data_IF_966716355380
#
_entry.id   IF_966716355380
#
_cell.length_a   1.000
_cell.length_b   1.000
_cell.length_c   1.000
_cell.angle_alpha   90.00
_cell.angle_beta   90.00
_cell.angle_gamma   90.00
#
_symmetry.space_group_name_H-M   'P 1'
#
loop_
_entity.id
_entity.type
_entity.pdbx_description
1 polymer ?
#
# COMPACT_ATOMS: atom_id res chain seq x y z
N UNK A 1 56.69 4.98 3.47
CA UNK A 1 55.51 6.31 2.91
C UNK A 1 54.44 5.95 3.01
N UNK A 2 53.15 5.84 4.03
CA UNK A 2 51.59 5.50 4.80
C UNK A 2 51.16 6.18 3.66
N UNK A 3 50.61 5.70 2.81
CA UNK A 3 49.68 6.35 1.63
C UNK A 3 48.08 6.32 2.18
N UNK A 4 48.29 8.21 2.17
CA UNK A 4 46.70 8.15 2.53
C UNK A 4 45.60 7.92 1.64
N UNK A 5 44.95 6.68 1.66
CA UNK A 5 43.42 6.65 0.76
C UNK A 5 42.57 7.72 1.71
N UNK A 6 42.29 8.37 0.91
CA UNK A 6 40.97 9.68 1.15
C UNK A 6 39.92 8.16 1.37
N UNK A 7 39.07 8.89 2.25
CA UNK A 7 37.38 7.84 2.69
C UNK A 7 36.48 7.98 1.03
N UNK A 8 35.63 7.20 0.93
CA UNK A 8 35.36 6.96 0.02
C UNK A 8 33.75 7.91 0.12
N UNK A 9 34.17 8.72 -1.55
CA UNK A 9 33.00 9.74 -1.33
C UNK A 9 31.24 9.17 -1.55
N UNK A 10 30.62 9.19 -0.49
CA UNK A 10 29.87 9.12 -0.77
C UNK A 10 28.67 9.10 -2.01
N UNK A 11 28.18 8.33 -2.57
CA UNK A 11 27.39 8.55 -3.76
C UNK A 11 26.42 9.45 -3.94
N UNK A 12 25.86 11.10 -4.69
CA UNK A 12 25.01 11.81 -4.51
C UNK A 12 23.43 10.61 -4.42
N UNK A 13 23.18 11.94 -3.25
CA UNK A 13 22.28 11.34 -2.41
C UNK A 13 20.98 10.23 -3.11
N UNK A 14 20.81 9.17 -3.06
CA UNK A 14 19.69 8.06 -2.73
C UNK A 14 18.43 9.14 -2.81
N UNK A 15 17.56 9.27 -3.54
CA UNK A 15 15.81 9.70 -3.17
C UNK A 15 15.52 8.82 -1.83
N UNK A 16 14.76 9.89 -1.02
CA UNK A 16 14.43 9.59 0.22
C UNK A 16 13.25 8.34 0.33
N UNK A 17 12.89 7.26 0.64
CA UNK A 17 12.27 6.50 0.84
C UNK A 17 10.57 6.99 0.88
N UNK A 18 9.92 6.13 -0.13
CA UNK A 18 9.28 6.32 -1.07
C UNK A 18 8.05 7.44 -0.63
N UNK A 19 7.31 8.90 -0.89
CA UNK A 19 6.31 9.85 -1.02
C UNK A 19 5.15 9.64 -1.82
N UNK A 20 4.44 8.64 -1.01
CA UNK A 20 3.15 7.96 -1.77
C UNK A 20 2.07 8.67 -1.29
N UNK A 21 1.74 10.13 -1.11
CA UNK A 21 0.88 11.24 -1.94
C UNK A 21 -0.02 11.05 -2.42
N UNK A 22 -1.43 10.83 -2.35
CA UNK A 22 -2.86 10.92 -3.15
C UNK A 22 -3.63 11.74 -2.59
N UNK A 23 -3.62 12.88 -3.55
CA UNK A 23 -4.72 13.72 -3.10
C UNK A 23 -6.35 12.75 -4.07
N UNK A 24 -7.64 13.25 -2.79
CA UNK A 24 -8.83 12.67 -3.16
C UNK A 24 -9.10 12.38 -4.77
N UNK A 25 -8.57 13.24 -5.28
CA UNK A 25 -8.97 13.53 -7.01
C UNK A 25 -8.16 12.10 -7.92
N UNK A 26 -6.78 12.13 -7.24
CA UNK A 26 -5.86 11.36 -7.74
C UNK A 26 -5.94 9.94 -7.33
N UNK A 27 -6.73 9.41 -6.52
CA UNK A 27 -6.85 8.36 -5.78
C UNK A 27 -7.76 7.38 -6.92
N UNK A 28 -9.37 7.82 -7.84
CA UNK A 28 -9.58 6.98 -8.48
C UNK A 28 -8.59 6.18 -9.68
N UNK A 29 -8.26 7.26 -10.36
CA UNK A 29 -6.98 7.14 -11.39
C UNK A 29 -5.62 6.47 -11.17
N UNK A 30 -5.19 6.71 -9.51
CA UNK A 30 -4.43 5.66 -8.82
C UNK A 30 -4.82 4.19 -8.97
N UNK A 31 -6.03 3.43 -7.80
CA UNK A 31 -6.55 2.75 -8.28
C UNK A 31 -6.98 1.85 -9.39
N UNK A 32 -7.44 2.46 -10.07
CA UNK A 32 -7.83 2.25 -11.64
C UNK A 32 -6.59 1.68 -12.54
N UNK A 33 -5.17 2.32 -12.39
CA UNK A 33 -3.92 1.87 -12.54
C UNK A 33 -3.60 0.69 -12.06
N UNK A 34 -3.63 0.48 -10.91
CA UNK A 34 -3.36 -0.71 -10.03
C UNK A 34 -4.19 -2.35 -10.25
N UNK A 35 -5.55 -1.61 -10.85
CA UNK A 35 -6.79 -2.81 -11.65
C UNK A 35 -5.83 -3.48 -12.61
N UNK A 36 -5.18 -2.12 -13.38
CA UNK A 36 -4.77 -2.37 -14.66
C UNK A 36 -3.99 -3.36 -14.72
N UNK A 37 -2.53 -3.06 -13.71
CA UNK A 37 -1.27 -3.95 -13.28
C UNK A 37 -2.00 -5.43 -12.73
N UNK A 38 -2.92 -5.26 -12.21
CA UNK A 38 -3.42 -6.82 -11.46
C UNK A 38 -4.24 -7.72 -12.89
N UNK A 39 -4.83 -7.14 -13.20
CA UNK A 39 -5.53 -7.45 -14.31
C UNK A 39 -4.72 -8.24 -15.44
N UNK A 40 -3.63 -7.40 -16.18
CA UNK A 40 -2.44 -7.75 -16.77
C UNK A 40 -1.64 -9.13 -15.92
N UNK A 41 -1.63 -9.01 -14.51
CA UNK A 41 -0.97 -9.96 -14.21
C UNK A 41 -1.63 -11.32 -14.36
N UNK A 42 -2.50 -11.19 -13.68
CA UNK A 42 -4.13 -12.37 -13.68
C UNK A 42 -4.02 -13.05 -15.56
N UNK A 43 -4.22 -11.95 -16.74
CA UNK A 43 -4.33 -12.78 -17.42
C UNK A 43 -2.61 -13.24 -18.62
N UNK A 44 -1.77 -13.03 -17.66
CA UNK A 44 -0.88 -13.89 -18.04
C UNK A 44 -0.29 -15.23 -18.43
N UNK A 45 -0.26 -15.90 -19.05
CA UNK A 45 -0.06 -17.44 -19.42
C UNK A 45 0.19 -17.98 -17.73
N UNK A 46 0.93 -17.83 -16.83
CA UNK A 46 1.58 -17.65 -15.83
C UNK A 46 0.96 -17.70 -14.50
N UNK A 47 -0.28 -16.60 -14.76
CA UNK A 47 -1.35 -15.86 -13.86
C UNK A 47 -1.94 -16.63 -13.37
N UNK A 48 -2.28 -17.80 -14.36
CA UNK A 48 -3.65 -19.00 -13.28
C UNK A 48 -3.44 -19.39 -11.77
N UNK A 49 -2.10 -20.10 -11.82
CA UNK A 49 -2.24 -20.37 -10.60
C UNK A 49 -1.75 -19.51 -9.16
N UNK A 50 -1.74 -18.02 -9.57
CA UNK A 50 -1.93 -16.82 -8.50
C UNK A 50 -3.35 -16.81 -8.06
N UNK A 51 -4.21 -16.85 -8.89
CA UNK A 51 -5.91 -16.24 -8.63
C UNK A 51 -6.41 -16.62 -8.04
N UNK A 52 -6.16 -17.66 -7.07
CA UNK A 52 -7.05 -18.11 -6.09
C UNK A 52 -5.90 -18.45 -4.92
N UNK A 53 -6.65 -18.47 -3.97
CA UNK A 53 -5.86 -19.19 -2.21
C UNK A 53 -5.19 -20.74 -3.11
N UNK A 54 -3.76 -21.25 -2.38
CA UNK A 54 -3.22 -22.35 -2.53
C UNK A 54 -4.42 -23.23 -1.70
N UNK A 55 -4.97 -24.12 -2.35
CA UNK A 55 -5.33 -25.19 -1.78
C UNK A 55 -4.69 -26.53 -1.10
N UNK A 56 -4.21 -26.49 -0.44
CA UNK A 56 -3.57 -26.82 0.68
C UNK A 56 -3.80 -28.38 0.97
N UNK A 57 -5.47 -28.63 0.75
CA UNK A 57 -6.17 -29.97 0.95
C UNK A 57 -6.22 -30.81 -0.92
N UNK A 58 -6.79 -30.16 -1.43
CA UNK A 58 -6.54 -31.06 -2.99
C UNK A 58 -5.34 -31.34 -3.95
N UNK A 59 -4.02 -30.39 -3.02
CA UNK A 59 -2.91 -30.37 -3.88
C UNK A 59 -2.03 -31.33 -2.44
N UNK A 60 -2.66 -31.75 -1.62
CA UNK A 60 -1.70 -32.39 -0.21
C UNK A 60 -0.62 -31.80 0.21
N UNK A 61 -0.23 -31.16 -0.17
CA UNK A 61 0.71 -29.67 0.87
C UNK A 61 0.49 -29.40 2.24
N UNK A 62 0.81 -30.66 3.14
CA UNK A 62 0.40 -30.67 4.45
C UNK A 62 0.92 -29.46 5.11
N UNK A 63 2.35 -29.07 4.93
CA UNK A 63 3.42 -28.90 5.19
C UNK A 63 3.54 -26.95 4.91
N UNK A 64 2.34 -26.32 4.32
CA UNK A 64 2.41 -25.51 3.45
C UNK A 64 2.50 -24.38 4.34
N UNK A 65 1.64 -24.31 4.99
CA UNK A 65 0.59 -23.39 6.06
C UNK A 65 1.77 -23.19 7.58
N UNK A 66 2.63 -24.16 7.16
CA UNK A 66 4.46 -24.13 8.58
C UNK A 66 5.01 -23.29 8.19
N UNK A 67 5.30 -23.09 6.21
CA UNK A 67 6.71 -22.99 5.88
C UNK A 67 6.17 -20.97 5.43
N UNK A 68 4.87 -21.22 5.15
CA UNK A 68 3.98 -19.97 4.59
C UNK A 68 3.14 -19.25 6.23
N UNK A 69 3.82 -18.36 6.47
CA UNK A 69 3.21 -17.78 8.13
C UNK A 69 1.66 -16.79 7.21
N UNK A 70 1.70 -16.42 6.21
CA UNK A 70 0.84 -15.30 5.87
C UNK A 70 0.17 -15.73 3.81
N UNK A 71 -0.36 -16.54 3.95
CA UNK A 71 -0.85 -16.59 2.24
C UNK A 71 -1.46 -15.76 1.79
N UNK A 72 -1.20 -15.77 0.34
CA UNK A 72 -2.10 -14.35 -0.32
C UNK A 72 -2.17 -15.27 -1.51
N UNK A 73 -3.09 -14.52 -2.53
CA UNK A 73 -3.40 -15.00 -4.01
C UNK A 73 -3.72 -13.67 -4.92
N UNK A 74 -3.65 -13.60 -6.02
CA UNK A 74 -4.05 -12.21 -6.75
C UNK A 74 -5.49 -11.88 -6.72
N UNK A 75 -6.52 -13.08 -6.68
CA UNK A 75 -7.79 -13.05 -6.71
C UNK A 75 -8.43 -12.14 -5.33
N UNK A 76 -7.90 -12.76 -4.37
CA UNK A 76 -7.88 -12.15 -2.88
C UNK A 76 -7.51 -10.64 -3.07
N UNK A 77 -6.26 -9.98 -3.70
CA UNK A 77 -5.55 -8.85 -3.69
C UNK A 77 -6.94 -8.23 -4.40
N UNK A 78 -7.66 -8.81 -5.84
CA UNK A 78 -8.17 -8.08 -6.83
C UNK A 78 -9.52 -7.45 -6.09
N UNK A 79 -10.17 -8.73 -5.01
CA UNK A 79 -11.38 -8.21 -4.22
C UNK A 79 -10.89 -7.11 -3.04
N UNK A 80 -9.61 -7.32 -2.82
CA UNK A 80 -9.60 -6.02 -1.18
C UNK A 80 -9.54 -4.44 -2.25
N UNK A 81 -9.05 -4.31 -3.26
CA UNK A 81 -8.89 -3.22 -4.25
C UNK A 81 -9.94 -3.13 -4.43
N UNK A 82 -10.71 -3.75 -5.18
CA UNK A 82 -12.43 -3.82 -5.53
C UNK A 82 -13.25 -3.12 -4.38
N UNK A 83 -12.78 -3.53 -3.21
CA UNK A 83 -14.09 -3.04 -2.07
C UNK A 83 -12.94 -1.85 -1.25
N UNK A 84 -11.97 -1.74 -1.68
CA UNK A 84 -11.59 -0.33 -1.19
C UNK A 84 -11.02 -0.69 -0.01
N UNK A 85 -10.41 -1.88 0.40
CA UNK A 85 -10.00 -2.58 1.95
C UNK A 85 -8.73 -2.06 2.12
N UNK A 86 -7.76 -1.44 1.02
CA UNK A 86 -6.51 -0.87 1.35
C UNK A 86 -6.33 0.08 1.61
N UNK A 87 -5.46 0.20 3.07
CA UNK A 87 -5.26 1.80 3.79
C UNK A 87 -4.64 2.38 2.83
N UNK A 88 -3.90 1.96 2.08
CA UNK A 88 -2.95 2.90 1.25
C UNK A 88 -2.63 2.14 -0.38
N UNK A 89 -1.93 2.38 -1.39
CA UNK A 89 -1.44 1.60 -2.38
C UNK A 89 0.10 0.62 -1.74
N UNK A 90 0.50 1.53 -0.79
CA UNK A 90 1.74 0.42 -0.40
C UNK A 90 1.09 -1.29 -0.10
N UNK A 91 -0.33 -1.13 0.84
CA UNK A 91 0.03 -2.07 1.76
C UNK A 91 -1.00 -3.51 -0.05
N UNK A 92 -1.48 -2.47 -1.19
CA UNK A 92 -1.47 -3.22 -2.67
C UNK A 92 -0.37 -4.11 -2.80
N UNK A 93 0.70 -3.35 -2.86
CA UNK A 93 1.37 -3.65 -3.40
C UNK A 93 2.11 -4.56 -2.60
N UNK A 94 2.49 -4.72 -0.98
CA UNK A 94 3.21 -5.78 -0.13
C UNK A 94 1.99 -7.12 -0.18
N UNK A 95 0.90 -6.57 -0.91
CA UNK A 95 -0.01 -8.18 -0.60
C UNK A 95 0.44 -8.83 -2.22
N UNK A 96 0.59 -7.97 -3.33
CA UNK A 96 0.73 -8.45 -4.46
C UNK A 96 2.25 -9.34 -4.40
N UNK A 97 2.94 -8.37 -3.98
CA UNK A 97 4.80 -8.93 -3.32
C UNK A 97 4.48 -10.40 -2.95
N UNK A 98 3.80 -10.49 -1.60
CA UNK A 98 3.77 -11.29 -1.07
C UNK A 98 3.06 -12.86 -1.73
N UNK A 99 2.64 -12.52 -2.44
CA UNK A 99 1.98 -13.81 -3.19
C UNK A 99 3.08 -14.51 -4.06
N UNK A 100 4.15 -13.35 -4.68
CA UNK A 100 5.07 -14.26 -5.50
C UNK A 100 6.04 -14.66 -4.37
N UNK A 101 6.36 -13.68 -3.34
CA UNK A 101 6.86 -14.35 -2.70
C UNK A 101 6.90 -15.39 -1.71
N UNK A 102 5.98 -15.77 -1.34
CA UNK A 102 5.14 -17.16 -0.73
C UNK A 102 5.39 -18.23 -1.97
N UNK A 103 5.29 -18.08 -2.90
CA UNK A 103 5.56 -19.00 -4.12
C UNK A 103 7.14 -19.52 -4.23
N UNK A 104 8.26 -18.52 -4.23
CA UNK A 104 9.55 -18.38 -4.30
C UNK A 104 9.70 -19.03 -2.78
N UNK A 105 9.32 -18.50 -2.12
CA UNK A 105 9.67 -19.69 -0.71
C UNK A 105 9.21 -21.08 -0.76
N UNK A 106 7.99 -21.50 -0.65
CA UNK A 106 7.91 -23.21 -0.97
C UNK A 106 8.26 -23.38 -1.82
N UNK A 107 8.54 -23.13 -3.09
CA UNK A 107 8.52 -23.70 -4.57
C UNK A 107 10.18 -23.86 -4.48
N UNK A 108 11.12 -24.73 -5.25
CA UNK A 108 12.20 -24.60 -5.31
C UNK A 108 12.61 -23.77 -6.80
N UNK A 109 13.90 -22.99 -6.85
CA UNK A 109 14.22 -22.31 -8.34
C UNK A 109 14.61 -23.60 -9.29
N UNK A 110 14.15 -23.63 -10.28
CA UNK A 110 13.65 -23.94 -11.50
C UNK A 110 12.69 -24.76 -11.28
N UNK A 111 11.42 -24.61 -10.32
CA UNK A 111 9.91 -25.31 -10.87
C UNK A 111 8.96 -24.25 -11.25
N UNK A 112 8.41 -24.91 -12.41
CA UNK A 112 7.59 -23.72 -13.14
C UNK A 112 6.62 -22.64 -12.09
N UNK A 113 6.06 -22.76 -11.29
CA UNK A 113 5.55 -21.98 -10.09
C UNK A 113 6.78 -20.82 -9.50
N UNK A 114 7.91 -21.68 -9.59
CA UNK A 114 9.01 -20.58 -9.03
C UNK A 114 9.22 -20.02 -10.13
N UNK A 115 9.26 -19.73 -11.18
CA UNK A 115 9.88 -19.22 -12.47
C UNK A 115 8.62 -18.19 -12.85
N UNK A 116 7.26 -18.81 -12.88
CA UNK A 116 6.27 -17.84 -13.28
C UNK A 116 6.01 -17.10 -11.49
N UNK A 117 6.27 -17.10 -10.37
CA UNK A 117 5.98 -16.26 -9.37
C UNK A 117 7.49 -15.13 -9.90
N UNK A 118 8.80 -15.53 -10.10
CA UNK A 118 9.96 -14.46 -10.36
C UNK A 118 9.39 -14.12 -11.51
N UNK A 119 8.78 -14.35 -13.05
CA UNK A 119 8.56 -13.56 -14.09
C UNK A 119 7.27 -12.15 -13.55
N UNK A 120 6.16 -13.32 -12.78
CA UNK A 120 5.17 -12.20 -12.86
C UNK A 120 5.55 -10.84 -11.92
N UNK A 121 6.96 -11.22 -10.63
CA UNK A 121 6.89 -10.10 -9.70
C UNK A 121 7.94 -9.28 -10.75
N UNK A 122 8.25 -8.99 -11.95
CA UNK A 122 9.31 -8.26 -12.14
C UNK A 122 8.54 -7.72 -13.01
N UNK A 123 7.25 -8.41 -13.78
CA UNK A 123 6.27 -7.71 -14.10
C UNK A 123 5.78 -6.46 -13.65
N UNK A 124 5.07 -7.15 -12.32
CA UNK A 124 4.63 -6.01 -11.42
C UNK A 124 5.85 -4.73 -10.88
N UNK A 125 6.81 -5.23 -10.55
CA UNK A 125 7.95 -4.22 -10.14
C UNK A 125 8.04 -2.81 -11.26
N UNK A 126 8.11 -3.37 -12.55
CA UNK A 126 7.66 -2.23 -13.70
C UNK A 126 6.96 -1.35 -14.00
N UNK A 127 5.46 -2.45 -13.95
CA UNK A 127 4.29 -1.85 -13.68
C UNK A 127 3.84 -0.59 -12.63
N UNK A 128 4.36 -1.20 -11.28
CA UNK A 128 4.18 -0.44 -9.96
C UNK A 128 5.47 1.08 -10.01
N UNK A 129 6.66 0.82 -10.58
CA UNK A 129 7.26 1.82 -11.05
C UNK A 129 6.63 3.06 -11.92
N UNK A 130 6.01 2.56 -12.76
CA UNK A 130 5.47 3.39 -13.54
C UNK A 130 4.05 3.89 -13.29
N UNK A 131 3.03 2.97 -11.97
CA UNK A 131 2.17 3.85 -11.43
C UNK A 131 2.74 5.32 -10.52
N UNK A 132 3.90 4.71 -9.88
CA UNK A 132 4.63 5.91 -8.74
C UNK A 132 4.77 6.79 -9.64
N UNK A 133 5.63 6.97 -10.73
CA UNK A 133 5.66 7.52 -11.80
C UNK A 133 4.85 9.25 -12.11
N UNK A 134 3.63 8.38 -12.08
CA UNK A 134 2.55 9.04 -12.18
C UNK A 134 1.80 9.66 -10.78
N UNK A 135 2.28 9.41 -9.77
CA UNK A 135 1.54 9.74 -8.81
C UNK A 135 2.29 11.39 -8.64
N UNK A 136 1.21 12.40 -8.41
CA UNK A 136 1.79 13.94 -7.65
C UNK A 136 2.58 13.89 -6.61
N UNK A 137 3.47 14.52 -6.39
CA UNK A 137 4.31 15.08 -5.73
C UNK A 137 3.79 15.40 -4.25
N UNK A 138 4.22 15.12 -3.00
CA UNK A 138 3.52 15.80 -2.09
C UNK A 138 3.47 16.97 -2.07
N UNK A 139 2.43 17.78 -1.55
CA UNK A 139 2.42 18.85 -0.86
C UNK A 139 3.58 19.39 0.36
N UNK A 140 3.98 20.62 0.53
CA UNK A 140 4.91 20.51 2.13
C UNK A 140 4.28 19.82 2.84
N UNK A 141 5.41 18.97 3.86
CA UNK A 141 4.58 18.96 5.03
C UNK A 141 3.78 19.15 5.69
N UNK A 142 4.18 20.83 6.00
CA UNK A 142 3.56 21.73 6.81
C UNK A 142 1.94 21.97 6.27
N UNK A 143 1.81 21.69 4.83
CA UNK A 143 0.61 22.36 4.39
C UNK A 143 -0.17 20.68 4.40
N UNK A 144 -0.11 20.17 4.49
CA UNK A 144 -0.44 18.52 4.62
C UNK A 144 -0.65 18.52 6.46
N UNK A 145 0.16 18.82 7.23
CA UNK A 145 -0.47 18.81 8.63
C UNK A 145 -1.35 19.64 9.08
N UNK A 146 -1.33 20.83 8.11
CA UNK A 146 -2.60 22.37 8.32
C UNK A 146 -4.12 21.62 7.76
N UNK A 147 -4.33 20.99 6.69
CA UNK A 147 -5.21 20.59 5.96
C UNK A 147 -5.94 18.85 7.04
N UNK A 148 -4.91 18.34 7.77
CA UNK A 148 -5.10 17.35 8.20
C UNK A 148 -6.03 18.12 9.71
N UNK A 149 -5.12 18.43 10.18
CA UNK A 149 -5.95 19.11 11.61
C UNK A 149 -7.39 19.53 11.45
N UNK A 150 -7.30 19.97 10.20
CA UNK A 150 -8.88 20.96 9.67
C UNK A 150 -10.18 19.71 9.39
N UNK A 151 -9.31 19.17 8.14
CA UNK A 151 -10.21 17.83 8.09
C UNK A 151 -10.33 16.26 8.78
N UNK A 152 -9.76 16.21 9.26
CA UNK A 152 -10.07 14.98 9.99
C UNK A 152 -10.90 14.85 11.09
N UNK A 153 -11.35 15.90 12.30
CA UNK A 153 -12.58 16.14 13.52
C UNK A 153 -13.37 16.09 12.40
N UNK A 154 -13.72 16.09 10.63
CA UNK A 154 -15.02 16.19 10.24
C UNK A 154 -15.49 15.12 9.19
N UNK A 155 -14.41 14.06 9.21
CA UNK A 155 -14.82 12.14 9.35
C UNK A 155 -16.01 11.75 9.48
N UNK A 156 -16.54 11.00 8.93
CA UNK A 156 -17.26 10.15 9.13
C UNK A 156 -16.98 9.30 10.41
N UNK A 157 -17.89 8.98 11.29
CA UNK A 157 -17.55 8.45 12.27
C UNK A 157 -16.68 6.78 12.82
N UNK A 158 -17.04 5.86 11.42
CA UNK A 158 -16.10 5.40 11.28
C UNK A 158 -14.90 5.40 10.56
N UNK A 159 -14.66 6.05 9.95
CA UNK A 159 -13.53 6.74 9.74
C UNK A 159 -12.73 7.39 10.36
N UNK A 160 -13.30 8.35 11.66
CA UNK A 160 -12.54 8.79 12.65
C UNK A 160 -12.50 7.42 13.45
N UNK A 161 -12.38 6.58 13.51
CA UNK A 161 -11.85 5.16 14.17
C UNK A 161 -10.48 5.14 13.33
N UNK A 162 -10.84 4.99 12.32
CA UNK A 162 -9.38 4.67 11.45
C UNK A 162 -8.76 5.16 11.57
N UNK A 163 -8.79 6.68 11.58
CA UNK A 163 -7.72 7.56 12.17
C UNK A 163 -7.03 7.70 13.02
N UNK A 164 -7.64 7.30 14.32
CA UNK A 164 -7.10 6.87 15.45
C UNK A 164 -6.57 5.77 15.67
N UNK A 165 -6.80 4.50 14.62
CA UNK A 165 -5.91 3.41 14.52
C UNK A 165 -4.74 3.86 14.56
N UNK A 166 -4.87 4.66 13.04
CA UNK A 166 -3.49 4.81 11.80
C UNK A 166 -2.33 5.89 13.27
N UNK A 167 -3.18 6.54 13.86
CA UNK A 167 -2.55 7.46 14.82
C UNK A 167 -1.81 6.47 15.88
N UNK A 168 -2.69 5.84 16.21
CA UNK A 168 -1.86 5.15 17.28
C UNK A 168 -1.14 3.99 17.34
N UNK A 169 -0.81 3.22 16.02
CA UNK A 169 0.40 2.56 15.54
C UNK A 169 1.42 2.87 15.62
N UNK A 170 1.60 4.33 15.98
CA UNK A 170 3.04 5.31 15.64
C UNK A 170 3.53 5.85 16.41
N UNK A 171 3.19 5.62 18.23
CA UNK A 171 3.62 5.76 19.24
C UNK A 171 2.92 7.28 19.78
N UNK A 172 1.76 7.19 19.83
CA UNK A 172 1.40 8.33 21.36
C UNK A 172 1.37 9.42 20.88
N UNK A 173 0.57 9.66 19.88
CA UNK A 173 0.27 11.15 19.08
C UNK A 173 -1.08 11.87 19.68
N UNK A 174 -2.05 11.04 20.70
CA UNK A 174 -2.76 11.40 21.26
C UNK A 174 -2.67 11.66 22.90
N UNK A 175 -2.79 13.01 23.15
CA UNK A 175 -2.32 13.44 24.55
C UNK A 175 -3.96 13.69 25.43
N UNK A 176 -4.35 13.43 26.82
CA UNK A 176 -4.97 13.92 27.17
C UNK A 176 -4.46 15.22 28.10
N UNK A 177 -4.86 15.95 27.30
CA UNK A 177 -4.86 17.62 28.10
C UNK A 177 -5.82 18.50 28.62
N UNK A 178 -5.78 18.14 29.90
CA UNK A 178 -7.78 18.62 30.46
C UNK A 178 -8.73 18.00 30.29
N UNK A 179 -8.58 16.88 30.54
CA UNK A 179 -9.51 16.14 29.41
C UNK A 179 -9.96 16.04 28.38
N UNK A 180 -9.49 16.41 27.28
CA UNK A 180 -9.47 16.25 26.09
C UNK A 180 -8.27 15.88 25.26
N UNK A 181 -8.52 14.97 24.59
CA UNK A 181 -7.72 14.17 23.63
C UNK A 181 -7.18 15.57 22.29
N UNK A 182 -6.04 15.65 22.91
CA UNK A 182 -5.44 16.71 21.41
C UNK A 182 -4.55 15.65 20.62
N UNK A 183 -4.28 15.77 19.31
CA UNK A 183 -3.72 15.31 18.40
C UNK A 183 -2.34 16.23 18.12
N UNK A 184 -1.11 15.79 17.95
CA UNK A 184 -0.27 16.29 17.71
C UNK A 184 0.50 16.23 16.32
N UNK A 185 0.09 16.66 15.51
CA UNK A 185 0.77 16.17 13.95
C UNK A 185 1.87 16.87 13.94
N UNK A 186 2.33 17.65 14.39
CA UNK A 186 4.10 18.48 14.45
C UNK A 186 4.88 17.49 14.46
N UNK A 187 4.63 16.11 14.95
CA UNK A 187 5.97 15.10 15.25
C UNK A 187 5.36 13.78 13.97
N UNK A 188 4.30 14.20 12.98
CA UNK A 188 4.17 13.03 12.43
C UNK A 188 5.07 12.65 11.23
N UNK A 189 5.49 11.73 11.05
CA UNK A 189 6.03 11.04 9.75
C UNK A 189 5.65 11.27 8.48
N UNK A 190 6.35 11.36 6.72
CA UNK A 190 5.25 11.43 6.12
C UNK A 190 4.68 9.98 5.41
N UNK A 191 5.30 8.90 6.30
CA UNK A 191 4.20 7.95 6.20
C UNK A 191 3.31 7.73 6.55
N UNK A 192 3.22 8.22 8.01
CA UNK A 192 1.65 8.73 9.11
C UNK A 192 0.80 9.45 8.47
N UNK A 193 1.54 10.47 7.48
CA UNK A 193 0.52 11.71 6.84
C UNK A 193 0.01 11.39 5.73
N UNK A 194 0.65 10.07 4.46
CA UNK A 194 0.04 9.62 3.65
C UNK A 194 -1.02 8.85 3.63
N UNK A 195 -0.81 7.67 5.20
CA UNK A 195 -2.04 7.14 5.31
C UNK A 195 -3.49 7.91 5.76
N UNK A 196 -3.32 9.21 6.68
CA UNK A 196 -4.52 9.64 7.05
C UNK A 196 -4.67 10.71 5.87
N UNK A 197 -4.04 11.05 4.58
CA UNK A 197 -4.59 11.82 3.36
C UNK A 197 -5.13 10.50 2.73
N UNK A 198 -4.95 9.74 2.29
CA UNK A 198 -5.51 8.23 1.86
C UNK A 198 -7.00 7.91 2.53
N UNK A 199 -6.87 8.33 4.03
CA UNK A 199 -8.43 7.92 4.80
C UNK A 199 -9.35 9.57 4.25
N UNK A 200 -8.93 10.59 4.17
CA UNK A 200 -9.15 11.91 3.48
C UNK A 200 -9.88 11.98 2.19
N UNK A 201 -9.00 10.99 1.34
CA UNK A 201 -9.00 10.58 0.10
C UNK A 201 -10.82 9.87 0.25
N UNK A 202 -10.59 8.81 0.84
CA UNK A 202 -11.40 7.69 0.58
C UNK A 202 -13.09 8.44 1.05
N UNK A 203 -12.82 9.47 1.68
CA UNK A 203 -14.06 10.15 2.58
C UNK A 203 -14.52 10.91 1.48
N UNK A 204 -13.85 11.59 1.13
CA UNK A 204 -13.80 12.73 -0.16
C UNK A 204 -14.90 11.76 -1.49
N UNK A 205 -14.56 10.97 -2.06
CA UNK A 205 -14.71 9.76 -3.05
C UNK A 205 -16.64 9.36 -2.52
N UNK A 206 -16.56 9.10 -1.03
CA UNK A 206 -18.23 8.57 -0.81
C UNK A 206 -18.98 9.78 -0.60
N UNK A 207 -18.72 10.73 -0.24
CA UNK A 207 -19.22 12.35 -0.68
C UNK A 207 -20.02 12.40 -1.79
N UNK A 208 -19.14 12.52 -3.14
CA UNK A 208 -19.22 12.25 -4.06
C UNK A 208 -20.55 11.07 -4.80
N UNK A 209 -19.90 9.97 -4.32
CA UNK A 209 -20.72 8.63 -4.54
C UNK A 209 -22.11 9.00 -3.83
N UNK A 210 -22.45 8.56 -3.24
CA UNK A 210 -23.47 9.44 -2.54
C UNK A 210 -24.79 10.19 -2.83
N UNK A 211 -23.44 11.86 -3.70
CA UNK A 211 -24.07 13.04 -3.62
C UNK A 211 -25.06 12.55 -5.85
N UNK A 212 -23.98 11.60 -5.98
CA UNK A 212 -24.63 11.00 -7.23
C UNK A 212 -26.07 9.90 -7.52
N UNK A 213 -26.03 9.71 -6.08
CA UNK A 213 -27.39 8.79 -5.86
C UNK A 213 -28.37 9.06 -5.59
N UNK A 214 -28.49 10.50 -4.63
CA UNK A 214 -29.30 11.46 -4.22
C UNK A 214 -29.62 12.38 -5.46
N UNK A 215 -29.20 12.19 -6.94
CA UNK A 215 -30.33 13.04 -7.91
C UNK A 215 -30.40 12.53 -9.47
N UNK A 216 -30.79 11.34 -8.96
CA UNK A 216 -31.91 10.19 -9.54
C UNK A 216 -32.92 10.11 -9.15
#
# INVERSE_FOLDING_TARGET
>A
MPSQSSPPVAPPGFPKKPKYYLAAADLPPALERCRRLLDKLLQHEDGWVFAKPVDTHSLELRDYLSVIAEPMDLGTVSRRLELRRYPNLLCFAKDVRRTFSNAMTYNNKGDDVYESAAKLSRIFESGWASILAALPSPPPVAMRRARLKDELPRLPVDLQGKAVVIMKDIGGWIQEVDGRVEVDFDKADEATLDKLEWLLALASMRKEAGALDNQI
#
